data_IF_266723070463
#
_entry.id   IF_266723070463
#
_cell.length_a   1.000
_cell.length_b   1.000
_cell.length_c   1.000
_cell.angle_alpha   90.00
_cell.angle_beta   90.00
_cell.angle_gamma   90.00
#
_symmetry.space_group_name_H-M   'P 1'
#
loop_
_entity.id
_entity.type
_entity.pdbx_description
1 polymer ?
#
# COMPACT_ATOMS: atom_id res chain seq x y z
N UNK A 1 14.91 4.52 9.38
CA UNK A 1 15.05 3.99 8.27
C UNK A 1 14.30 4.57 6.87
N UNK A 2 13.50 5.27 6.37
CA UNK A 2 12.99 6.51 5.23
C UNK A 2 14.63 7.18 4.98
N UNK A 3 14.88 8.00 6.15
CA UNK A 3 15.74 8.84 6.06
C UNK A 3 17.62 8.03 5.46
N UNK A 4 17.93 7.02 5.73
CA UNK A 4 18.95 6.09 5.27
C UNK A 4 18.65 5.69 3.66
N UNK A 5 17.34 4.99 3.44
CA UNK A 5 16.99 5.04 2.06
C UNK A 5 17.14 6.06 1.08
N UNK A 6 16.78 7.36 1.65
CA UNK A 6 16.74 8.61 0.92
C UNK A 6 18.04 8.62 0.16
N UNK A 7 19.13 8.47 1.16
CA UNK A 7 20.72 8.29 0.99
C UNK A 7 21.05 7.48 -0.27
N UNK A 8 20.41 6.50 0.04
CA UNK A 8 20.54 5.69 -1.28
C UNK A 8 19.88 5.91 -2.18
N UNK A 9 19.05 6.44 -2.50
CA UNK A 9 18.08 7.26 -4.10
C UNK A 9 16.88 6.00 -3.86
N UNK A 10 16.75 5.62 -3.07
CA UNK A 10 15.92 4.86 -2.72
C UNK A 10 14.61 5.24 -2.52
N UNK A 11 13.05 5.49 -2.75
CA UNK A 11 11.79 6.15 -2.57
C UNK A 11 10.96 4.84 -2.01
N UNK A 12 10.70 5.40 -0.88
CA UNK A 12 9.16 5.03 0.08
C UNK A 12 8.68 4.73 0.37
N UNK A 13 7.07 4.66 0.27
CA UNK A 13 6.02 5.28 0.81
C UNK A 13 5.43 3.84 1.63
N UNK A 14 4.64 4.42 2.84
CA UNK A 14 4.06 2.97 3.63
C UNK A 14 3.16 3.40 4.90
N UNK A 15 2.45 2.87 5.06
CA UNK A 15 1.54 3.15 6.28
C UNK A 15 2.70 3.28 8.02
N UNK A 16 2.05 4.16 8.65
CA UNK A 16 2.34 3.92 9.97
C UNK A 16 1.11 4.05 10.63
N UNK A 17 1.67 3.20 11.72
CA UNK A 17 0.46 2.98 13.12
C UNK A 17 0.62 4.20 13.83
N UNK A 18 -0.47 4.65 14.45
CA UNK A 18 -0.10 5.91 15.40
C UNK A 18 0.46 5.62 16.38
N UNK A 19 0.98 4.69 17.00
CA UNK A 19 1.38 4.63 18.14
C UNK A 19 3.15 5.07 18.12
N UNK A 20 3.36 4.87 16.90
CA UNK A 20 5.08 5.00 16.05
C UNK A 20 5.59 6.37 15.41
N UNK A 21 4.52 7.50 16.07
CA UNK A 21 4.93 8.58 15.14
C UNK A 21 5.47 9.45 16.75
N UNK A 22 7.42 9.28 16.25
CA UNK A 22 7.84 10.01 17.15
C UNK A 22 7.71 11.29 17.60
N UNK A 23 6.77 11.80 18.26
CA UNK A 23 5.83 12.98 19.08
C UNK A 23 5.86 14.14 17.80
N UNK A 24 5.34 13.28 16.35
CA UNK A 24 5.19 14.56 15.55
C UNK A 24 3.96 15.14 15.88
N UNK A 25 3.57 16.60 15.90
CA UNK A 25 2.45 17.57 16.14
C UNK A 25 1.63 17.00 14.93
N UNK A 26 1.08 16.23 14.74
CA UNK A 26 -0.10 15.63 13.68
C UNK A 26 -1.17 15.74 14.95
N UNK A 27 -2.51 16.93 14.08
CA UNK A 27 -4.03 16.75 14.63
C UNK A 27 -4.53 15.63 14.39
N UNK A 28 -5.34 15.55 15.72
CA UNK A 28 -6.07 14.03 15.71
C UNK A 28 -7.48 14.70 14.86
N UNK A 29 -7.48 14.17 13.69
CA UNK A 29 -8.51 14.32 12.48
C UNK A 29 -9.23 13.07 12.94
N UNK A 30 -9.87 12.70 14.02
CA UNK A 30 -11.29 11.96 14.47
C UNK A 30 -12.39 12.92 14.65
N UNK A 31 -11.90 14.29 14.95
CA UNK A 31 -13.13 15.35 15.33
C UNK A 31 -13.32 16.02 14.08
N UNK A 32 -12.43 15.90 12.99
CA UNK A 32 -13.07 16.77 11.67
C UNK A 32 -13.68 15.88 11.08
N UNK A 33 -14.29 16.10 9.67
CA UNK A 33 -15.28 15.47 8.45
C UNK A 33 -14.60 14.82 7.83
N UNK A 34 -14.90 13.48 7.41
CA UNK A 34 -14.17 12.29 6.67
C UNK A 34 -13.79 13.40 5.95
N UNK A 35 -12.88 12.72 5.26
CA UNK A 35 -11.53 13.35 3.53
C UNK A 35 -11.25 14.22 4.22
N UNK A 36 -10.82 14.50 5.75
CA UNK A 36 -9.94 16.08 6.44
C UNK A 36 -8.65 15.41 6.37
N UNK A 37 -7.52 16.07 5.73
CA UNK A 37 -6.18 15.50 5.36
C UNK A 37 -5.67 16.92 6.51
N UNK A 38 -3.82 16.54 7.34
CA UNK A 38 -3.27 16.87 7.81
C UNK A 38 -1.92 16.66 7.45
N UNK A 39 -1.10 17.57 7.26
CA UNK A 39 0.67 16.99 6.36
C UNK A 39 1.37 17.79 6.87
N UNK A 40 2.40 16.92 7.41
CA UNK A 40 3.25 17.25 8.02
C UNK A 40 4.83 17.24 7.60
N UNK A 41 5.63 18.13 7.29
CA UNK A 41 6.51 18.24 6.35
C UNK A 41 7.90 18.48 7.04
N UNK A 42 8.76 17.33 7.10
CA UNK A 42 10.04 17.91 7.93
C UNK A 42 11.41 18.33 6.78
N UNK A 43 11.38 19.04 6.61
CA UNK A 43 12.06 20.03 5.63
C UNK A 43 13.67 19.37 5.38
N UNK A 44 14.72 19.23 6.98
CA UNK A 44 16.12 18.80 7.14
C UNK A 44 16.17 17.15 6.94
N UNK A 45 14.67 16.57 6.77
CA UNK A 45 15.03 15.57 6.50
C UNK A 45 14.36 14.63 5.07
N UNK A 46 13.73 15.61 4.89
CA UNK A 46 13.12 15.67 3.42
C UNK A 46 11.75 14.35 3.20
N UNK A 47 11.29 14.15 4.97
CA UNK A 47 10.46 13.40 4.97
C UNK A 47 8.62 13.99 5.15
N UNK A 48 7.91 13.54 4.49
CA UNK A 48 6.80 14.16 4.55
C UNK A 48 5.33 12.96 5.21
N UNK A 49 4.97 13.64 6.14
CA UNK A 49 3.56 12.20 6.51
C UNK A 49 2.66 13.37 6.69
N UNK A 50 1.62 11.79 6.13
CA UNK A 50 0.00 12.37 5.84
C UNK A 50 -1.08 12.01 7.01
N UNK A 51 -1.65 12.48 7.26
CA UNK A 51 -2.99 12.09 8.29
C UNK A 51 -4.33 12.22 6.93
N UNK A 52 -4.64 11.08 7.17
CA UNK A 52 -6.28 11.35 6.08
C UNK A 52 -7.49 10.57 7.21
N UNK A 53 -8.31 11.07 7.29
CA UNK A 53 -9.56 10.60 8.07
C UNK A 53 -10.86 10.24 7.14
N UNK A 54 -10.81 8.45 6.99
CA UNK A 54 -11.66 8.03 6.09
C UNK A 54 -12.61 7.25 7.22
N UNK A 55 -12.84 5.69 6.96
CA UNK A 55 -13.73 5.54 8.13
C UNK A 55 -12.93 5.60 9.64
N UNK A 56 -11.94 5.09 9.73
CA UNK A 56 -10.37 5.13 10.38
C UNK A 56 -9.46 6.48 10.31
N UNK A 57 -8.56 6.72 10.94
CA UNK A 57 -7.14 7.35 10.53
C UNK A 57 -6.06 6.83 9.80
N UNK A 58 -6.07 7.10 8.95
CA UNK A 58 -4.96 6.65 8.47
C UNK A 58 -3.67 7.45 8.24
N UNK A 59 -2.19 6.90 8.65
CA UNK A 59 -1.22 7.90 8.25
C UNK A 59 -0.01 6.79 7.63
N UNK A 60 0.23 7.63 6.65
CA UNK A 60 1.23 7.66 5.57
C UNK A 60 2.74 8.19 6.85
N UNK A 61 3.49 7.56 5.71
CA UNK A 61 5.30 8.77 5.37
C UNK A 61 5.26 8.25 4.27
N UNK A 62 6.52 8.97 3.44
CA UNK A 62 6.57 9.35 2.42
C UNK A 62 8.12 10.02 2.34
N UNK A 63 9.43 9.52 2.01
CA UNK A 63 10.34 10.02 1.47
C UNK A 63 10.59 10.69 0.12
N UNK A 64 9.63 10.66 -0.64
CA UNK A 64 9.40 11.11 -1.72
C UNK A 64 9.35 12.92 -1.90
N UNK A 65 10.06 13.63 -2.21
CA UNK A 65 9.65 14.78 -2.37
C UNK A 65 9.15 15.28 -3.78
N UNK A 66 8.32 16.17 -3.32
CA UNK A 66 7.64 16.82 -4.31
C UNK A 66 6.05 16.56 -4.74
N UNK A 67 5.44 17.23 -4.88
CA UNK A 67 3.98 17.81 -5.48
C UNK A 67 2.72 16.67 -5.31
N UNK A 68 2.92 15.91 -4.50
CA UNK A 68 1.49 14.88 -4.00
C UNK A 68 0.89 15.84 -2.67
N UNK A 69 0.77 17.06 -2.37
CA UNK A 69 -0.23 17.77 -1.74
C UNK A 69 -1.32 18.28 -2.46
N UNK A 70 -1.04 18.89 -3.59
CA UNK A 70 -2.17 19.13 -4.31
C UNK A 70 -3.48 18.40 -4.72
N UNK A 71 -2.69 17.45 -5.24
CA UNK A 71 -4.02 16.50 -6.43
C UNK A 71 -4.54 15.60 -5.18
N UNK A 72 -5.67 16.44 -4.55
CA UNK A 72 -7.20 15.32 -4.00
C UNK A 72 -7.51 14.71 -4.92
N UNK A 73 -7.29 13.41 -5.40
CA UNK A 73 -8.30 12.57 -5.78
C UNK A 73 -9.46 12.37 -5.08
N UNK A 74 -10.96 12.31 -5.73
CA UNK A 74 -11.91 11.34 -5.43
C UNK A 74 -12.10 10.21 -5.25
N UNK A 75 -12.24 9.34 -3.99
CA UNK A 75 -12.29 8.25 -3.89
C UNK A 75 -14.02 8.02 -3.52
N UNK A 76 -14.19 7.11 -4.33
CA UNK A 76 -15.99 6.58 -3.93
C UNK A 76 -16.09 5.74 -2.85
N UNK A 77 -17.06 5.42 -2.32
CA UNK A 77 -16.32 5.31 -0.31
C UNK A 77 -17.97 5.05 0.00
N UNK A 78 -18.53 4.06 -0.28
CA UNK A 78 -19.30 3.69 0.64
C UNK A 78 -19.83 4.29 2.05
N UNK A 79 -20.82 4.71 2.32
CA UNK A 79 -21.30 5.62 3.92
C UNK A 79 -22.69 4.96 4.34
N UNK A 80 -22.26 4.22 5.63
CA UNK A 80 -23.92 4.04 6.08
C UNK A 80 -24.32 5.12 6.24
N UNK A 81 -24.34 6.36 7.02
CA UNK A 81 -24.81 7.62 7.11
C UNK A 81 -25.67 7.88 5.89
N UNK A 82 -24.98 7.96 4.63
CA UNK A 82 -25.77 8.11 3.12
C UNK A 82 -26.25 7.33 2.55
N UNK A 83 -26.58 6.00 3.10
CA UNK A 83 -26.71 5.26 2.44
C UNK A 83 -26.56 4.72 1.22
N UNK A 84 -25.15 5.11 0.46
CA UNK A 84 -24.89 5.13 -0.80
C UNK A 84 -23.32 5.51 -0.92
N UNK A 85 -22.86 5.67 -2.38
CA UNK A 85 -21.67 6.10 -2.41
C UNK A 85 -21.39 7.43 -2.61
N UNK A 86 -20.21 8.04 -1.79
CA UNK A 86 -19.85 9.20 -1.66
C UNK A 86 -18.33 9.65 -2.06
N UNK A 87 -18.31 10.44 -2.61
CA UNK A 87 -17.20 11.36 -3.19
C UNK A 87 -15.78 11.97 -1.44
N UNK A 88 -15.09 11.66 -1.39
CA UNK A 88 -14.39 11.12 -0.17
C UNK A 88 -12.84 11.64 -0.93
N UNK A 89 -12.60 13.19 -0.29
CA UNK A 89 -11.41 14.07 -0.94
C UNK A 89 -9.87 12.83 -0.53
N UNK A 90 -9.19 11.99 -1.41
CA UNK A 90 -7.84 11.40 -1.02
C UNK A 90 -6.71 12.00 -1.38
N UNK A 91 -5.42 12.05 -0.49
CA UNK A 91 -4.42 12.42 -1.26
C UNK A 91 -3.68 11.52 -2.47
N UNK A 92 -3.30 12.13 -3.42
CA UNK A 92 -2.91 11.33 -4.24
C UNK A 92 -1.82 10.14 -4.08
N UNK A 93 -1.58 10.01 -2.78
CA UNK A 93 0.05 9.12 -2.17
C UNK A 93 -1.25 8.22 -1.66
N UNK A 94 -2.20 8.05 -1.25
CA UNK A 94 -2.96 7.24 -0.94
C UNK A 94 -3.40 6.28 -1.82
N UNK A 95 -3.81 7.17 -2.93
CA UNK A 95 -4.02 6.43 -4.30
C UNK A 95 -3.19 5.74 -4.83
N UNK A 96 -1.96 6.04 -4.78
CA UNK A 96 -0.91 5.65 -5.21
C UNK A 96 -0.19 4.18 -4.24
N UNK A 97 -0.72 4.40 -3.39
CA UNK A 97 -0.05 3.13 -2.31
C UNK A 97 -1.44 2.45 -2.71
N UNK A 98 -2.34 2.78 -2.46
CA UNK A 98 -3.41 1.54 -3.20
C UNK A 98 -3.16 0.55 -3.94
N UNK A 99 -3.18 1.55 -5.12
CA UNK A 99 -2.77 1.05 -6.63
C UNK A 99 -1.37 0.31 -6.72
N UNK A 100 -0.04 0.03 -5.72
CA UNK A 100 0.79 -0.63 -5.55
C UNK A 100 0.57 -1.44 -4.66
N UNK A 101 -0.04 -1.26 -3.76
CA UNK A 101 0.09 -2.31 -2.48
C UNK A 101 -0.44 -3.73 -3.44
N UNK A 102 -1.56 -3.66 -3.67
CA UNK A 102 -1.61 -4.92 -4.18
C UNK A 102 -0.64 -6.21 -4.54
N UNK A 103 0.56 -5.97 -5.26
CA UNK A 103 1.35 -7.17 -5.77
C UNK A 103 1.54 -8.16 -5.41
N UNK A 104 1.68 -7.78 -3.94
CA UNK A 104 2.27 -9.33 -3.39
C UNK A 104 0.53 -10.11 -2.64
N UNK A 105 -0.47 -9.42 -2.74
CA UNK A 105 -1.59 -10.03 -2.11
C UNK A 105 -1.86 -10.37 -3.44
N UNK A 106 -1.69 -10.23 -4.87
CA UNK A 106 -2.16 -10.90 -6.01
C UNK A 106 -1.12 -12.55 -5.81
N UNK A 107 -0.02 -11.59 -5.73
CA UNK A 107 1.28 -13.21 -5.83
C UNK A 107 0.60 -14.53 -5.18
N UNK A 108 0.37 -14.30 -3.61
CA UNK A 108 -0.17 -14.88 -2.58
C UNK A 108 -1.50 -15.93 -2.98
N UNK A 109 -1.74 -15.13 -3.48
CA UNK A 109 -3.68 -15.71 -4.07
C UNK A 109 -3.53 -16.60 -5.07
N UNK A 110 -2.64 -16.31 -6.21
CA UNK A 110 -1.88 -17.55 -7.10
C UNK A 110 -1.58 -18.76 -6.97
N UNK A 111 -0.21 -18.16 -5.94
CA UNK A 111 -0.10 -19.21 -5.07
C UNK A 111 -0.98 -19.93 -4.66
N UNK A 112 -1.85 -19.52 -3.89
CA UNK A 112 -2.57 -20.18 -2.70
C UNK A 112 -3.48 -21.47 -3.90
N UNK A 113 -4.31 -20.39 -4.64
CA UNK A 113 -5.00 -21.25 -5.74
C UNK A 113 -4.08 -22.22 -6.37
N UNK A 114 -2.82 -22.24 -6.66
CA UNK A 114 -2.40 -23.54 -7.51
C UNK A 114 -1.50 -23.79 -6.57
N UNK A 115 -2.44 -24.44 -5.03
CA UNK A 115 -0.89 -24.76 -3.82
C UNK A 115 -0.69 -26.52 -3.99
N UNK A 116 0.66 -26.55 -4.48
CA UNK A 116 1.28 -27.86 -3.57
C UNK A 116 1.31 -28.27 -2.73
N UNK A 117 0.43 -29.77 -2.43
CA UNK A 117 0.12 -30.30 -1.31
C UNK A 117 0.72 -31.70 -0.98
N UNK A 118 2.12 -31.33 -1.23
CA UNK A 118 2.81 -32.44 -0.53
C UNK A 118 2.86 -32.87 0.73
N UNK A 119 2.98 -33.88 1.71
CA UNK A 119 3.06 -33.88 3.33
C UNK A 119 3.99 -34.34 3.69
N UNK A 120 4.99 -33.76 4.70
CA UNK A 120 6.28 -33.78 4.90
C UNK A 120 6.57 -33.29 6.52
N UNK A 121 7.15 -34.22 7.13
CA UNK A 121 7.52 -33.70 8.66
C UNK A 121 8.93 -33.35 8.31
N UNK A 122 9.79 -32.82 7.62
CA UNK A 122 10.83 -32.02 7.34
C UNK A 122 10.89 -30.66 7.40
N UNK A 123 11.20 -29.67 8.33
CA UNK A 123 10.99 -28.27 8.02
C UNK A 123 11.65 -27.55 6.95
N UNK A 124 12.18 -28.07 6.12
CA UNK A 124 12.91 -27.36 4.63
C UNK A 124 11.44 -27.41 3.48
N UNK A 125 10.60 -28.38 3.77
CA UNK A 125 9.85 -28.68 2.05
C UNK A 125 8.84 -27.58 2.12
N UNK A 126 8.42 -26.90 3.51
CA UNK A 126 7.43 -25.50 3.11
C UNK A 126 8.28 -25.02 2.27
N UNK A 127 9.75 -24.50 2.58
CA UNK A 127 10.59 -23.55 1.81
C UNK A 127 11.22 -23.93 0.70
N UNK A 128 11.15 -25.48 0.24
CA UNK A 128 11.40 -26.01 -1.40
C UNK A 128 9.82 -25.30 -2.41
N UNK A 129 8.60 -26.04 -1.49
CA UNK A 129 7.36 -25.67 -2.22
C UNK A 129 7.03 -24.39 -2.52
N UNK A 130 7.70 -23.14 -1.66
CA UNK A 130 7.67 -21.62 -1.56
C UNK A 130 8.65 -21.17 -3.11
N UNK A 131 9.11 -22.21 -3.09
CA UNK A 131 10.18 -21.47 -4.11
C UNK A 131 9.36 -22.57 -5.50
N UNK A 132 8.62 -23.50 -5.54
CA UNK A 132 8.73 -23.92 -6.97
C UNK A 132 7.24 -23.25 -6.77
N UNK A 133 6.77 -23.00 -6.21
CA UNK A 133 5.30 -22.34 -6.56
C UNK A 133 5.75 -20.66 -6.89
N UNK A 134 6.47 -20.11 -6.44
CA UNK A 134 6.69 -18.82 -6.28
C UNK A 134 7.10 -18.75 -8.14
N UNK A 135 8.38 -19.63 -8.75
CA UNK A 135 9.08 -19.68 -9.96
C UNK A 135 7.73 -20.20 -10.83
N UNK A 136 6.49 -20.90 -10.33
CA UNK A 136 5.60 -20.90 -11.37
C UNK A 136 4.72 -19.64 -11.75
N UNK A 137 4.36 -19.28 -10.56
CA UNK A 137 3.61 -17.69 -10.62
C UNK A 137 3.98 -16.80 -11.67
N UNK A 138 5.39 -16.83 -11.33
CA UNK A 138 6.56 -15.87 -12.12
C UNK A 138 6.53 -16.41 -13.54
N UNK A 139 6.68 -17.91 -14.26
CA UNK A 139 6.49 -18.23 -14.85
C UNK A 139 5.69 -17.53 -16.10
N UNK A 140 4.19 -17.90 -15.28
CA UNK A 140 3.13 -17.54 -15.70
C UNK A 140 3.32 -16.52 -16.15
N UNK A 141 3.24 -15.19 -15.27
CA UNK A 141 3.25 -13.97 -15.56
C UNK A 141 3.84 -13.10 -16.46
N UNK A 142 5.01 -14.32 -16.72
CA UNK A 142 6.27 -13.82 -17.72
C UNK A 142 6.10 -14.42 -19.20
N UNK A 143 5.29 -15.18 -19.19
CA UNK A 143 4.45 -16.29 -20.26
C UNK A 143 3.08 -15.16 -20.64
N UNK A 144 2.59 -14.53 -19.84
CA UNK A 144 1.30 -13.03 -20.23
C UNK A 144 1.85 -11.73 -20.85
N UNK A 145 2.90 -11.74 -20.41
CA UNK A 145 3.57 -10.46 -20.34
C UNK A 145 3.88 -10.45 -21.96
N UNK A 146 4.56 -11.46 -22.39
CA UNK A 146 5.37 -11.97 -23.64
C UNK A 146 4.04 -12.28 -24.98
N UNK A 147 2.89 -12.90 -24.77
CA UNK A 147 1.93 -13.51 -24.91
C UNK A 147 0.32 -12.78 -24.57
N UNK A 148 0.07 -11.70 -24.61
CA UNK A 148 -1.12 -11.16 -24.40
C UNK A 148 -2.43 -11.71 -24.86
N UNK A 149 -2.45 -12.73 -26.09
CA UNK A 149 -3.52 -13.34 -26.79
C UNK A 149 -4.92 -14.03 -25.72
N UNK A 150 -4.55 -14.39 -24.44
CA UNK A 150 -5.44 -15.10 -24.03
C UNK A 150 -6.31 -14.12 -22.91
N UNK A 151 -7.44 -14.24 -22.89
CA UNK A 151 -8.35 -13.12 -21.92
C UNK A 151 -8.28 -13.78 -20.65
N UNK A 152 -7.76 -12.55 -19.38
CA UNK A 152 -7.43 -12.95 -17.87
C UNK A 152 -9.15 -13.45 -17.38
N UNK A 153 -8.82 -14.15 -16.80
CA UNK A 153 -10.51 -14.90 -16.32
C UNK A 153 -10.94 -13.54 -14.92
#
# INVERSE_FOLDING_TARGET
MQKHMRKEKLYVTGTIRTDRIEKAPLKDLKKFPRGSIDVLRHQANGISIYRWHDNSQVTMATNHNDVLIDTKSKCQRNSSSSKGKIDVPQPSIIADYNNSMGGIDLFDQFRVTHRITIRSKKWYWPIVRFCISGSIVNAWFLYTFLEPKIPQL
#
